data_IF_692379521310
#
_entry.id   IF_692379521310
#
_cell.length_a   1.000
_cell.length_b   1.000
_cell.length_c   1.000
_cell.angle_alpha   90.00
_cell.angle_beta   90.00
_cell.angle_gamma   90.00
#
_symmetry.space_group_name_H-M   'P 1'
#
loop_
_entity.id
_entity.type
_entity.pdbx_description
1 polymer ?
#
# COMPACT_ATOMS: atom_id res chain seq x y z
N UNK A 1 -61.28 -20.44 -55.66
CA UNK A 1 -60.59 -21.12 -55.42
C UNK A 1 -59.05 -20.34 -55.66
N UNK A 2 -58.61 -19.31 -54.90
CA UNK A 2 -57.19 -19.11 -55.57
C UNK A 2 -56.24 -20.20 -54.83
N UNK A 3 -54.95 -20.41 -56.26
CA UNK A 3 -54.01 -21.35 -55.37
C UNK A 3 -53.05 -20.53 -54.92
N UNK A 4 -52.65 -21.11 -54.59
CA UNK A 4 -51.44 -20.72 -53.10
C UNK A 4 -50.37 -20.08 -53.84
N UNK A 5 -50.30 -18.97 -53.86
CA UNK A 5 -49.16 -18.26 -54.53
C UNK A 5 -47.48 -18.28 -53.59
N UNK A 6 -47.81 -18.39 -52.68
CA UNK A 6 -46.96 -18.16 -51.34
C UNK A 6 -45.82 -19.05 -51.95
N UNK A 7 -45.53 -19.96 -52.67
CA UNK A 7 -44.45 -20.62 -53.31
C UNK A 7 -43.98 -19.91 -54.06
N UNK A 8 -44.93 -19.52 -54.95
CA UNK A 8 -44.11 -18.75 -56.29
C UNK A 8 -43.29 -17.09 -55.39
N UNK A 9 -44.03 -16.59 -54.72
CA UNK A 9 -43.46 -15.40 -54.23
C UNK A 9 -42.18 -16.11 -53.33
N UNK A 10 -42.34 -16.65 -52.83
CA UNK A 10 -41.06 -17.15 -52.06
C UNK A 10 -39.37 -17.55 -52.82
N UNK A 11 -39.95 -18.30 -53.89
CA UNK A 11 -39.21 -18.58 -55.05
C UNK A 11 -38.40 -17.30 -55.50
N UNK A 12 -39.50 -16.49 -56.09
CA UNK A 12 -39.01 -15.15 -56.52
C UNK A 12 -37.98 -14.24 -56.11
N UNK A 13 -38.40 -14.52 -54.14
CA UNK A 13 -38.02 -13.87 -53.28
C UNK A 13 -36.36 -14.30 -53.20
N UNK A 14 -35.95 -15.58 -52.89
CA UNK A 14 -34.80 -16.56 -53.01
C UNK A 14 -33.98 -16.29 -54.31
N UNK A 15 -34.83 -16.37 -55.30
CA UNK A 15 -33.86 -15.99 -56.83
C UNK A 15 -33.03 -14.79 -56.90
N UNK A 16 -33.94 -13.39 -56.38
CA UNK A 16 -33.64 -12.04 -56.50
C UNK A 16 -32.73 -11.65 -55.31
N UNK A 17 -32.88 -12.11 -54.11
CA UNK A 17 -32.49 -11.51 -52.80
C UNK A 17 -31.51 -12.68 -51.88
N UNK A 18 -31.67 -13.92 -52.89
CA UNK A 18 -31.08 -14.96 -52.00
C UNK A 18 -31.41 -15.62 -50.45
N UNK A 19 -30.77 -16.59 -49.97
CA UNK A 19 -31.60 -16.88 -48.89
C UNK A 19 -31.31 -16.38 -47.61
N UNK A 20 -30.08 -15.63 -47.67
CA UNK A 20 -29.82 -15.54 -46.46
C UNK A 20 -30.61 -13.89 -46.12
N UNK A 21 -31.77 -14.16 -46.17
CA UNK A 21 -32.74 -12.79 -46.39
C UNK A 21 -33.37 -12.43 -44.51
N UNK A 22 -32.76 -13.12 -43.52
CA UNK A 22 -33.20 -13.01 -42.21
C UNK A 22 -32.17 -12.44 -41.45
N UNK A 23 -32.78 -11.56 -40.65
CA UNK A 23 -31.75 -10.78 -39.82
C UNK A 23 -32.18 -11.15 -38.39
N UNK A 24 -31.45 -11.62 -37.39
CA UNK A 24 -31.91 -11.72 -36.05
C UNK A 24 -31.37 -10.55 -35.31
N UNK A 25 -31.90 -9.90 -34.81
CA UNK A 25 -31.37 -8.14 -33.64
C UNK A 25 -31.13 -8.90 -32.67
N UNK A 26 -30.29 -8.49 -31.91
CA UNK A 26 -30.02 -8.77 -30.17
C UNK A 26 -30.96 -7.67 -29.21
N UNK A 27 -31.88 -8.13 -28.62
CA UNK A 27 -32.84 -7.69 -28.21
C UNK A 27 -32.03 -7.09 -26.81
N UNK A 28 -32.22 -5.98 -26.49
CA UNK A 28 -31.68 -4.83 -25.26
C UNK A 28 -32.93 -4.64 -24.21
N UNK A 29 -32.91 -5.17 -23.35
CA UNK A 29 -33.92 -5.01 -22.40
C UNK A 29 -33.74 -3.59 -21.66
N UNK A 30 -32.83 -3.14 -21.68
CA UNK A 30 -32.02 -1.92 -20.81
C UNK A 30 -32.55 -0.24 -21.68
N UNK A 31 -33.39 0.55 -21.82
CA UNK A 31 -33.24 1.96 -22.33
C UNK A 31 -31.99 2.69 -22.56
N UNK A 32 -31.13 2.32 -21.80
CA UNK A 32 -29.49 2.67 -21.74
C UNK A 32 -28.84 2.28 -22.21
N UNK A 33 -28.01 2.35 -23.11
CA UNK A 33 -26.90 2.36 -23.63
C UNK A 33 -25.06 2.47 -23.22
N UNK A 34 -24.88 1.36 -22.50
CA UNK A 34 -23.88 1.77 -21.47
C UNK A 34 -22.44 1.63 -22.33
N UNK A 35 -20.94 2.05 -22.57
CA UNK A 35 -19.93 1.46 -22.91
C UNK A 35 -19.47 0.01 -22.11
N UNK A 36 -19.39 -0.84 -23.58
CA UNK A 36 -19.07 -2.61 -23.13
C UNK A 36 -17.95 -2.14 -22.82
N UNK A 37 -17.44 -3.24 -21.52
CA UNK A 37 -16.10 -3.69 -21.01
C UNK A 37 -15.63 -4.08 -22.33
N UNK A 38 -14.32 -3.20 -22.38
CA UNK A 38 -13.24 -3.62 -23.30
C UNK A 38 -12.34 -3.96 -23.24
N UNK A 39 -11.35 -5.04 -23.98
CA UNK A 39 -10.07 -5.42 -23.28
C UNK A 39 -8.82 -3.97 -22.94
N UNK A 40 -8.39 -4.02 -21.79
CA UNK A 40 -7.87 -3.19 -21.07
C UNK A 40 -6.23 -3.85 -21.04
N UNK A 41 -5.37 -2.99 -22.37
CA UNK A 41 -4.16 -3.43 -22.04
C UNK A 41 -3.19 -2.99 -21.28
N UNK A 42 -1.54 -3.41 -20.43
CA UNK A 42 -0.63 -3.25 -19.17
C UNK A 42 -0.11 -2.28 -20.52
N UNK A 43 0.39 -1.31 -19.57
CA UNK A 43 1.65 -0.54 -20.17
C UNK A 43 2.57 -1.29 -20.20
N UNK A 44 3.44 -0.92 -21.03
CA UNK A 44 4.65 -1.48 -21.90
C UNK A 44 5.15 -0.16 -22.13
N UNK A 45 5.37 0.46 -21.53
CA UNK A 45 6.90 1.23 -22.43
C UNK A 45 8.19 1.57 -22.95
N UNK A 46 8.35 1.67 -23.85
CA UNK A 46 9.64 1.44 -24.83
C UNK A 46 11.05 1.87 -23.96
N UNK A 47 11.19 2.84 -22.81
CA UNK A 47 12.07 3.32 -22.52
C UNK A 47 11.85 3.82 -20.83
N UNK A 48 12.26 3.62 -19.47
CA UNK A 48 12.05 3.88 -18.16
C UNK A 48 11.77 5.29 -18.41
N UNK A 49 10.76 5.70 -17.50
CA UNK A 49 10.64 6.96 -16.80
C UNK A 49 11.71 8.23 -16.04
N UNK A 50 12.13 6.79 -15.60
CA UNK A 50 13.64 7.41 -14.72
C UNK A 50 14.80 6.38 -15.13
N UNK A 51 16.22 6.75 -15.57
CA UNK A 51 16.99 5.98 -15.47
C UNK A 51 17.66 5.25 -14.54
N UNK A 52 17.75 6.19 -13.15
CA UNK A 52 17.74 5.23 -11.69
C UNK A 52 16.77 5.30 -11.05
N UNK A 53 17.00 4.42 -9.79
CA UNK A 53 16.07 4.30 -8.91
C UNK A 53 16.46 4.81 -7.33
N UNK A 54 15.68 5.87 -7.63
CA UNK A 54 15.87 6.60 -5.86
C UNK A 54 16.06 5.22 -4.65
N UNK A 55 17.46 5.56 -3.76
CA UNK A 55 18.07 5.08 -2.63
C UNK A 55 16.94 5.31 -1.32
N UNK A 56 16.78 4.37 -0.56
CA UNK A 56 15.79 4.41 0.22
C UNK A 56 15.89 5.91 1.32
N UNK A 57 15.02 6.39 1.20
CA UNK A 57 15.17 8.05 1.81
C UNK A 57 15.11 8.03 3.40
N UNK A 58 14.21 7.16 3.92
CA UNK A 58 14.47 6.29 5.07
C UNK A 58 14.80 5.52 5.46
N UNK A 59 16.12 5.60 6.05
CA UNK A 59 16.79 4.40 6.62
C UNK A 59 16.75 4.36 8.07
N UNK A 60 17.20 3.61 8.89
CA UNK A 60 17.12 2.91 10.14
C UNK A 60 17.83 4.46 11.11
N UNK A 61 19.31 4.76 10.59
CA UNK A 61 19.55 5.89 11.07
C UNK A 61 18.81 7.41 10.95
N UNK A 62 18.50 7.42 9.95
CA UNK A 62 17.81 8.69 9.72
C UNK A 62 16.18 8.81 10.99
N UNK A 63 16.18 7.26 10.98
CA UNK A 63 14.43 7.24 11.59
C UNK A 63 15.12 7.53 13.17
N UNK A 64 15.99 7.02 13.65
CA UNK A 64 16.54 6.78 15.08
C UNK A 64 17.56 7.96 15.46
N UNK A 65 17.09 9.17 15.47
CA UNK A 65 18.49 10.65 15.74
C UNK A 65 18.86 10.51 17.10
N UNK A 66 18.38 10.64 17.91
CA UNK A 66 19.42 9.94 19.37
C UNK A 66 18.22 9.80 20.18
N UNK A 67 18.89 9.32 21.05
CA UNK A 67 18.33 8.68 22.59
C UNK A 67 17.99 10.22 23.65
N UNK A 68 17.14 9.87 24.30
CA UNK A 68 17.21 11.27 25.33
C UNK A 68 17.14 10.91 26.75
N UNK A 69 18.45 11.63 27.17
CA UNK A 69 18.87 11.19 28.71
C UNK A 69 18.07 12.34 29.88
N UNK A 70 16.60 12.61 29.92
CA UNK A 70 16.36 13.17 30.55
C UNK A 70 15.96 12.46 32.30
N UNK A 71 15.83 13.26 32.97
CA UNK A 71 15.43 12.17 34.41
C UNK A 71 13.84 11.77 34.01
N UNK A 72 12.57 12.50 33.59
CA UNK A 72 12.29 11.61 33.12
C UNK A 72 12.19 10.72 32.14
N UNK A 73 12.85 10.77 31.62
CA UNK A 73 13.70 9.03 30.50
C UNK A 73 14.22 8.23 31.37
N UNK A 74 15.29 8.33 32.28
CA UNK A 74 16.57 7.43 33.46
C UNK A 74 15.44 6.88 33.95
N UNK A 75 14.21 7.53 34.65
CA UNK A 75 12.92 7.08 35.18
C UNK A 75 12.00 5.61 34.14
N UNK A 76 11.79 6.27 33.33
CA UNK A 76 11.19 5.27 32.45
C UNK A 76 11.98 4.15 32.00
N UNK A 77 13.34 4.30 32.03
CA UNK A 77 14.22 2.88 31.44
C UNK A 77 13.89 2.08 32.81
N UNK A 78 14.21 2.65 34.38
CA UNK A 78 14.62 2.08 35.24
C UNK A 78 13.21 1.15 35.70
N UNK A 79 12.16 2.01 35.58
CA UNK A 79 10.90 1.62 36.07
C UNK A 79 9.97 0.79 35.20
N UNK A 80 10.16 0.83 33.82
CA UNK A 80 9.11 0.21 32.70
C UNK A 80 9.96 -0.34 31.46
N UNK A 81 11.19 -0.65 31.66
CA UNK A 81 11.77 -1.36 30.77
C UNK A 81 11.85 -0.63 29.32
N UNK A 82 11.57 0.91 29.36
CA UNK A 82 11.08 1.63 28.17
C UNK A 82 12.48 2.47 28.26
N UNK A 83 13.01 2.57 26.48
CA UNK A 83 13.82 3.20 26.05
C UNK A 83 12.85 4.26 25.43
N UNK A 84 13.87 5.64 25.45
CA UNK A 84 13.31 7.33 24.62
C UNK A 84 14.05 7.60 23.67
N UNK A 85 13.71 7.60 22.54
CA UNK A 85 14.13 8.00 21.51
C UNK A 85 13.49 9.73 20.82
N UNK A 86 14.56 10.38 19.92
CA UNK A 86 14.17 11.84 19.46
C UNK A 86 14.22 10.81 18.08
N UNK A 87 12.82 11.20 17.41
CA UNK A 87 12.95 10.10 16.15
C UNK A 87 12.28 11.45 14.70
N UNK A 88 12.79 11.23 13.39
CA UNK A 88 12.17 11.65 12.47
C UNK A 88 10.43 11.74 12.59
N UNK A 89 10.26 13.34 12.11
CA UNK A 89 8.85 13.35 12.37
C UNK A 89 7.77 12.53 11.32
N UNK A 90 8.08 11.92 10.38
CA UNK A 90 7.87 10.67 9.18
C UNK A 90 7.81 9.43 9.65
N UNK A 91 8.60 9.37 10.69
CA UNK A 91 8.76 8.05 10.66
C UNK A 91 7.24 7.30 11.49
N UNK A 92 7.19 6.21 11.15
CA UNK A 92 5.67 5.41 11.78
C UNK A 92 6.02 4.76 12.62
N UNK A 93 4.93 3.94 13.84
CA UNK A 93 5.89 2.59 14.39
C UNK A 93 5.93 1.73 14.40
N UNK A 94 5.85 1.32 13.03
CA UNK A 94 6.38 0.33 12.54
C UNK A 94 8.04 0.46 12.78
N UNK A 95 8.51 1.68 11.77
CA UNK A 95 9.69 2.02 11.41
C UNK A 95 10.50 2.35 12.56
N UNK A 96 10.06 2.91 13.57
CA UNK A 96 10.90 2.81 14.55
C UNK A 96 10.86 1.63 15.20
N UNK A 97 10.27 0.34 15.47
CA UNK A 97 10.44 -0.97 15.97
C UNK A 97 11.21 -1.74 15.00
N UNK A 98 11.18 -1.10 13.50
CA UNK A 98 12.41 -2.39 12.51
C UNK A 98 13.94 -1.64 12.81
N UNK A 99 13.96 0.07 12.92
CA UNK A 99 15.25 0.85 13.47
C UNK A 99 15.70 0.31 14.70
N UNK A 100 15.08 0.08 15.91
CA UNK A 100 15.52 0.04 17.13
C UNK A 100 15.68 -2.09 17.12
N UNK A 101 15.09 -2.64 16.54
CA UNK A 101 15.31 -4.02 16.51
C UNK A 101 16.77 -4.07 14.99
N UNK A 102 16.92 -3.54 14.26
CA UNK A 102 18.51 -3.01 13.37
C UNK A 102 19.35 -2.69 13.85
N UNK A 103 19.25 -1.71 14.66
CA UNK A 103 20.66 -0.84 14.89
C UNK A 103 21.01 -1.46 16.71
N UNK A 104 19.93 -1.87 17.16
CA UNK A 104 20.29 -2.49 18.96
C UNK A 104 20.48 -3.56 18.97
N UNK A 105 20.02 -4.63 18.39
CA UNK A 105 19.81 -6.43 18.13
C UNK A 105 18.46 -6.30 19.61
N UNK A 106 17.25 -5.31 19.42
CA UNK A 106 16.68 -5.35 20.79
C UNK A 106 14.45 -5.68 20.20
N UNK A 107 14.40 -6.53 20.52
CA UNK A 107 12.65 -6.35 20.46
C UNK A 107 11.98 -5.91 20.72
N UNK A 108 10.97 -4.95 20.22
CA UNK A 108 10.02 -3.54 20.93
C UNK A 108 8.68 -4.49 21.22
N UNK A 109 8.24 -4.67 22.43
CA UNK A 109 7.11 -4.96 22.79
C UNK A 109 5.80 -3.83 22.10
N UNK A 110 6.30 -2.74 22.34
CA UNK A 110 5.05 -1.57 22.08
C UNK A 110 5.60 -0.31 21.72
N UNK A 111 5.41 0.42 21.03
CA UNK A 111 6.09 1.79 20.30
C UNK A 111 5.14 2.63 20.57
N UNK A 112 5.13 3.97 21.47
CA UNK A 112 4.11 5.11 21.98
C UNK A 112 4.84 6.37 21.05
N UNK A 113 4.21 7.22 20.56
CA UNK A 113 5.18 8.37 19.90
C UNK A 113 4.29 9.76 20.00
N UNK A 114 4.81 11.03 20.35
CA UNK A 114 4.52 12.37 20.31
C UNK A 114 5.16 13.62 19.84
N UNK A 115 4.21 14.17 19.01
CA UNK A 115 5.23 15.45 18.14
C UNK A 115 5.60 16.04 19.78
N UNK A 116 7.08 16.47 19.74
CA UNK A 116 7.04 17.46 20.84
C UNK A 116 7.06 18.63 20.24
N UNK A 117 6.84 20.25 21.41
CA UNK A 117 6.56 21.35 20.87
C UNK A 117 8.01 21.57 19.75
N UNK A 118 9.10 21.20 20.09
CA UNK A 118 10.27 21.08 19.14
C UNK A 118 10.66 21.65 18.20
N UNK A 119 9.52 20.56 17.48
CA UNK A 119 9.24 19.80 15.87
C UNK A 119 9.39 18.38 15.51
N UNK A 120 9.90 17.54 16.83
CA UNK A 120 10.85 16.77 16.54
C UNK A 120 9.80 15.45 17.24
N UNK A 121 9.87 14.13 16.76
CA UNK A 121 8.85 13.30 17.00
C UNK A 121 9.66 12.53 18.20
N UNK A 122 9.18 12.65 19.46
CA UNK A 122 9.47 11.37 21.04
C UNK A 122 8.84 9.84 20.87
N UNK A 123 9.62 9.42 20.85
CA UNK A 123 9.19 7.86 20.58
C UNK A 123 9.26 7.49 22.05
N UNK A 124 8.72 6.39 22.54
CA UNK A 124 8.69 5.51 24.15
C UNK A 124 8.48 4.05 23.29
N UNK A 125 9.80 3.57 23.60
CA UNK A 125 9.58 2.22 23.10
C UNK A 125 10.24 0.98 24.25
N UNK A 126 8.71 0.49 24.65
CA UNK A 126 8.85 -0.72 25.94
C UNK A 126 9.50 -2.01 25.17
N UNK A 127 10.79 -2.51 25.91
CA UNK A 127 11.40 -3.65 24.97
C UNK A 127 10.43 -5.12 25.46
N UNK A 128 10.52 -6.35 25.07
CA UNK A 128 10.38 -7.23 25.60
C UNK A 128 11.21 -7.56 27.42
N UNK A 129 10.15 -8.78 27.76
CA UNK A 129 10.98 -8.65 29.19
C UNK A 129 11.92 -9.81 29.14
N UNK A 130 12.56 -10.06 28.08
CA UNK A 130 13.83 -10.70 27.91
C UNK A 130 15.17 -9.93 28.39
N UNK A 131 14.93 -9.25 27.97
CA UNK A 131 15.61 -7.76 27.59
C UNK A 131 15.68 -6.53 28.39
N UNK A 132 17.17 -6.51 29.54
CA UNK A 132 17.10 -5.02 30.45
C UNK A 132 17.26 -3.97 29.50
N UNK A 133 16.20 -2.67 29.49
CA UNK A 133 16.84 -1.36 29.11
C UNK A 133 18.14 -0.47 29.36
N UNK A 134 18.44 -1.07 30.85
CA UNK A 134 19.60 -0.61 31.30
C UNK A 134 20.69 -1.37 30.81
N UNK A 135 20.46 -2.43 30.29
CA UNK A 135 21.79 -2.56 29.70
C UNK A 135 22.31 -2.20 28.24
N UNK A 136 21.07 -1.92 27.71
CA UNK A 136 21.01 -1.70 26.02
C UNK A 136 21.60 -0.05 26.30
N UNK A 137 21.31 0.87 27.21
CA UNK A 137 21.17 2.05 27.49
C UNK A 137 23.03 1.82 27.50
N UNK A 138 23.78 1.10 28.22
CA UNK A 138 24.89 1.28 28.61
C UNK A 138 25.25 0.54 27.37
N UNK A 139 24.70 -0.19 26.64
CA UNK A 139 25.70 -0.67 25.13
C UNK A 139 25.85 0.68 24.24
N UNK A 140 24.57 1.34 24.11
CA UNK A 140 24.53 3.12 23.50
C UNK A 140 25.26 3.21 23.85
N UNK A 141 25.52 3.83 24.79
CA UNK A 141 26.57 4.55 26.03
C UNK A 141 26.02 5.91 25.97
N UNK A 142 24.62 6.42 26.72
CA UNK A 142 24.13 7.56 26.81
C UNK A 142 23.45 7.77 28.49
N UNK A 143 23.98 6.40 28.76
CA UNK A 143 23.93 6.56 30.50
C UNK A 143 25.50 6.28 31.21
#
# INVERSE_FOLDING_TARGET
>A
MAAPQNKALAAKKAALKGVHGKTVRKIRTSTHFHIPKTLALKRAPKYARKSIAHAPRMDQYRVIRQPLNTETAMKKIEEHNTLTFLVDVKANKNQIKDAVKRLYDVEAQQVNTLIRPDGYKKAFVRLTADVDALDVANKIGFI
#
